data_IF_558534028597
#
_entry.id   IF_558534028597
#
_cell.length_a   1.000
_cell.length_b   1.000
_cell.length_c   1.000
_cell.angle_alpha   90.00
_cell.angle_beta   90.00
_cell.angle_gamma   90.00
#
_symmetry.space_group_name_H-M   'P 1'
#
loop_
_entity.id
_entity.type
_entity.pdbx_description
1 polymer ?
#
# COMPACT_ATOMS: atom_id res chain seq x y z
N UNK A 1 -30.80 -20.89 15.92
CA UNK A 1 -31.36 -20.02 14.39
C UNK A 1 -30.80 -18.79 14.68
N UNK A 2 -29.15 -18.73 13.80
CA UNK A 2 -28.51 -17.67 13.64
C UNK A 2 -29.12 -16.74 12.48
N UNK A 3 -29.80 -15.86 13.04
CA UNK A 3 -30.23 -14.45 12.46
C UNK A 3 -29.20 -13.99 11.13
N UNK A 4 -29.38 -14.45 9.70
CA UNK A 4 -28.39 -13.96 8.85
C UNK A 4 -28.54 -12.86 8.96
N UNK A 5 -27.51 -11.52 9.38
CA UNK A 5 -27.30 -10.24 8.72
C UNK A 5 -27.85 -9.70 7.27
N UNK A 6 -29.02 -8.60 7.76
CA UNK A 6 -29.25 -8.09 6.55
C UNK A 6 -28.22 -7.27 5.84
N UNK A 7 -27.57 -7.58 5.16
CA UNK A 7 -26.17 -6.71 4.54
C UNK A 7 -27.15 -5.68 4.06
N UNK A 8 -26.20 -4.36 4.17
CA UNK A 8 -26.58 -2.96 3.76
C UNK A 8 -26.26 -3.16 2.26
N UNK A 9 -27.53 -1.48 1.74
CA UNK A 9 -27.22 -2.30 -0.76
C UNK A 9 -25.80 -2.05 -0.75
N UNK A 10 -24.95 -2.75 -1.15
CA UNK A 10 -24.00 -2.52 -1.77
C UNK A 10 -22.81 -3.10 -1.29
N UNK A 11 -23.07 -3.44 -0.01
CA UNK A 11 -22.10 -4.34 1.12
C UNK A 11 -21.70 -5.52 0.01
N UNK A 12 -20.16 -6.27 -0.27
CA UNK A 12 -19.91 -7.47 -0.43
C UNK A 12 -19.74 -8.93 0.21
N UNK A 13 -20.05 -9.41 0.73
CA UNK A 13 -19.55 -10.74 1.33
C UNK A 13 -18.40 -11.57 0.64
N UNK A 14 -17.66 -11.73 0.83
CA UNK A 14 -16.41 -12.05 0.39
C UNK A 14 -15.20 -12.81 0.82
N UNK A 15 -14.17 -13.41 0.57
CA UNK A 15 -12.80 -14.01 1.57
C UNK A 15 -11.92 -13.03 1.47
N UNK A 16 -10.76 -13.03 2.40
CA UNK A 16 -9.96 -12.27 2.09
C UNK A 16 -8.79 -13.25 2.39
N UNK A 17 -7.82 -13.68 1.90
CA UNK A 17 -6.85 -14.46 1.90
C UNK A 17 -5.64 -13.78 3.19
N UNK A 18 -5.60 -14.36 3.67
CA UNK A 18 -4.55 -14.14 5.03
C UNK A 18 -3.28 -15.35 4.63
N UNK A 19 -2.33 -15.27 5.52
CA UNK A 19 -0.92 -16.13 5.59
C UNK A 19 -1.16 -16.94 6.81
N UNK A 20 -0.83 -18.49 6.69
CA UNK A 20 -0.52 -19.11 7.80
C UNK A 20 1.69 -19.29 7.12
N UNK A 21 1.76 -19.52 8.60
CA UNK A 21 3.22 -19.91 8.11
C UNK A 21 3.37 -21.66 8.42
N UNK A 22 4.42 -21.50 7.07
CA UNK A 22 4.70 -23.61 7.34
C UNK A 22 5.99 -23.75 7.50
N UNK A 23 6.15 -24.64 8.28
CA UNK A 23 7.22 -25.11 9.73
C UNK A 23 7.67 -23.56 10.65
N UNK A 24 9.18 -23.76 10.81
CA UNK A 24 9.93 -22.77 12.14
C UNK A 24 10.21 -21.84 12.27
N UNK A 25 10.82 -21.85 10.51
CA UNK A 25 11.32 -20.38 10.28
C UNK A 25 10.58 -19.49 9.52
N UNK A 26 11.08 -18.10 9.97
CA UNK A 26 10.44 -17.13 9.63
C UNK A 26 9.57 -16.95 8.49
N UNK A 27 8.40 -16.44 8.25
CA UNK A 27 7.77 -16.24 7.13
C UNK A 27 8.16 -15.33 6.19
N UNK A 28 8.33 -15.91 4.76
CA UNK A 28 9.12 -15.24 3.64
C UNK A 28 7.89 -16.00 2.40
N UNK A 29 8.50 -14.70 1.78
CA UNK A 29 7.96 -14.55 -0.33
C UNK A 29 8.88 -14.24 -0.94
N UNK A 30 9.97 -14.82 -1.58
CA UNK A 30 10.57 -14.02 -2.64
C UNK A 30 9.40 -13.77 -3.99
N UNK A 31 9.81 -11.95 -4.33
CA UNK A 31 9.10 -11.63 -5.25
C UNK A 31 9.78 -11.84 -6.45
N UNK A 32 10.92 -12.47 -6.70
CA UNK A 32 12.25 -12.39 -7.56
C UNK A 32 12.09 -14.07 -7.43
N UNK A 33 13.49 -14.77 -8.27
CA UNK A 33 14.27 -16.09 -7.98
C UNK A 33 14.45 -16.01 -6.58
N UNK A 34 14.69 -17.28 -5.87
CA UNK A 34 15.34 -17.85 -4.85
C UNK A 34 16.49 -17.94 -4.73
N UNK A 35 17.01 -17.70 -3.53
CA UNK A 35 18.44 -18.55 -3.57
C UNK A 35 18.18 -19.77 -3.99
N UNK A 36 19.89 -20.48 -4.68
CA UNK A 36 19.65 -22.03 -4.91
C UNK A 36 19.13 -22.57 -3.61
N UNK A 37 18.57 -23.85 -4.04
CA UNK A 37 18.11 -24.77 -2.92
C UNK A 37 17.36 -23.85 -2.31
N UNK A 38 16.78 -22.91 -1.68
CA UNK A 38 15.64 -22.28 -1.01
C UNK A 38 14.09 -22.48 -1.85
N UNK A 39 13.38 -22.85 -1.31
CA UNK A 39 11.94 -22.59 -1.67
C UNK A 39 11.63 -21.29 -1.99
N UNK A 40 10.41 -20.76 -2.83
CA UNK A 40 10.16 -19.38 -3.52
C UNK A 40 9.44 -18.80 -2.24
N UNK A 41 8.57 -19.56 -1.33
CA UNK A 41 8.31 -19.13 -0.18
C UNK A 41 8.16 -20.55 1.01
N UNK A 42 7.46 -20.15 2.32
CA UNK A 42 7.12 -20.44 3.37
C UNK A 42 5.91 -20.45 3.90
N UNK A 43 4.91 -20.01 3.32
CA UNK A 43 3.22 -19.57 3.49
C UNK A 43 1.94 -20.57 2.91
N UNK A 44 1.55 -20.99 3.50
CA UNK A 44 0.36 -21.31 3.43
C UNK A 44 -0.64 -20.52 3.06
N UNK A 45 -1.58 -20.10 3.13
CA UNK A 45 -3.09 -19.11 2.57
C UNK A 45 -4.09 -20.33 3.81
N UNK A 46 -4.37 -18.64 4.42
CA UNK A 46 -5.97 -18.74 5.95
C UNK A 46 -7.13 -17.75 5.22
N UNK A 47 -7.87 -18.23 4.31
CA UNK A 47 -8.99 -17.61 3.68
C UNK A 47 -9.82 -16.83 5.17
N UNK A 48 -10.46 -15.99 4.79
CA UNK A 48 -10.81 -15.30 6.08
C UNK A 48 -12.62 -14.84 5.15
N UNK A 49 -13.84 -15.09 5.43
CA UNK A 49 -14.78 -14.90 5.23
C UNK A 49 -15.06 -13.40 6.01
N UNK A 50 -15.35 -12.43 4.81
CA UNK A 50 -15.67 -10.93 5.94
C UNK A 50 -16.15 -9.97 4.39
N UNK A 51 -16.85 -8.96 5.19
CA UNK A 51 -17.83 -7.95 4.53
C UNK A 51 -16.83 -7.24 4.13
N UNK A 52 -17.00 -6.52 2.95
CA UNK A 52 -16.58 -5.26 2.42
C UNK A 52 -17.72 -4.64 2.17
N UNK A 53 -17.87 -3.60 3.28
CA UNK A 53 -18.96 -2.13 3.20
C UNK A 53 -18.37 -1.29 2.53
N UNK A 54 -19.84 -0.70 2.05
CA UNK A 54 -19.70 0.33 1.01
C UNK A 54 -19.62 2.11 2.00
N UNK A 55 -18.32 2.19 1.32
CA UNK A 55 -18.25 3.32 1.50
C UNK A 55 -19.21 5.03 0.83
N UNK A 56 -19.60 5.14 0.50
CA UNK A 56 -20.33 5.77 -0.48
C UNK A 56 -21.21 6.50 -0.12
N UNK A 57 -21.03 7.93 0.19
CA UNK A 57 -22.24 9.07 1.06
C UNK A 57 -21.60 8.87 2.55
N UNK A 58 -20.60 8.12 2.50
CA UNK A 58 -19.83 8.48 3.89
C UNK A 58 -18.76 7.99 4.11
N UNK A 59 -18.17 8.90 3.09
CA UNK A 59 -16.70 8.95 2.85
C UNK A 59 -15.82 9.98 4.22
N UNK A 60 -16.78 11.24 4.20
CA UNK A 60 -16.55 12.18 5.83
C UNK A 60 -16.15 11.26 7.07
N UNK A 61 -16.74 10.19 7.36
CA UNK A 61 -16.57 9.54 8.47
C UNK A 61 -14.87 8.86 8.54
N UNK A 62 -14.30 8.55 7.83
CA UNK A 62 -12.97 7.73 7.45
C UNK A 62 -12.27 9.12 7.52
N UNK A 63 -11.20 9.36 8.23
CA UNK A 63 -10.00 9.79 8.48
C UNK A 63 -8.60 9.25 8.94
N UNK A 64 -7.28 9.70 8.65
CA UNK A 64 -6.56 8.86 8.49
C UNK A 64 -5.87 8.58 10.06
N UNK A 65 -5.72 9.61 10.66
CA UNK A 65 -5.50 8.57 12.09
C UNK A 65 -6.42 7.86 12.60
N UNK A 66 -7.53 7.60 12.28
CA UNK A 66 -8.80 6.53 12.82
C UNK A 66 -8.27 5.23 11.92
N UNK A 67 -8.29 5.31 10.88
CA UNK A 67 -8.87 4.23 9.86
C UNK A 67 -7.30 4.06 9.04
N UNK A 68 -6.55 4.75 9.05
CA UNK A 68 -5.48 4.08 8.63
C UNK A 68 -5.65 4.83 7.28
N UNK A 69 -6.56 5.58 6.40
CA UNK A 69 -7.02 6.38 4.71
C UNK A 69 -7.47 6.84 5.17
N UNK A 70 -7.98 8.42 4.19
CA UNK A 70 -8.52 9.30 4.32
C UNK A 70 -9.46 9.53 3.01
N UNK A 71 -10.37 9.88 2.56
CA UNK A 71 -10.86 10.36 1.49
C UNK A 71 -10.83 11.52 0.93
N UNK A 72 -10.18 11.97 -0.18
CA UNK A 72 -9.79 14.00 -0.17
C UNK A 72 -10.20 13.60 -1.76
N UNK A 73 -10.92 15.04 -2.02
CA UNK A 73 -11.22 15.61 -3.16
C UNK A 73 -9.99 16.53 -3.90
N UNK A 74 -9.03 16.02 -4.65
CA UNK A 74 -7.63 16.73 -4.91
C UNK A 74 -7.96 16.36 -6.31
N UNK A 75 -8.39 17.37 -7.53
CA UNK A 75 -8.27 17.30 -8.56
C UNK A 75 -6.62 17.28 -9.08
N UNK A 76 -5.64 16.06 -9.74
CA UNK A 76 -4.64 16.59 -10.25
C UNK A 76 -4.62 17.17 -11.68
N UNK A 77 -3.37 17.63 -12.06
CA UNK A 77 -3.37 18.62 -13.19
C UNK A 77 -2.77 17.30 -14.45
N UNK A 78 -1.55 16.69 -13.46
CA UNK A 78 -1.74 15.47 -14.57
C UNK A 78 -2.43 14.42 -14.80
N UNK A 79 -2.97 14.21 -15.72
CA UNK A 79 -4.13 12.62 -16.18
C UNK A 79 -3.57 11.71 -16.71
N UNK A 80 -2.77 11.69 -17.70
CA UNK A 80 -1.92 10.90 -18.69
C UNK A 80 -1.06 9.60 -17.63
N UNK A 81 -0.33 9.71 -17.08
CA UNK A 81 0.64 9.38 -15.71
C UNK A 81 1.46 7.75 -16.95
N UNK A 82 1.83 8.73 -18.07
CA UNK A 82 2.85 8.08 -18.86
C UNK A 82 4.12 8.66 -19.47
N UNK A 83 4.32 9.80 -18.53
CA UNK A 83 6.17 10.34 -18.11
C UNK A 83 6.33 11.10 -17.03
N UNK A 84 7.40 9.92 -16.69
CA UNK A 84 8.00 10.27 -15.12
C UNK A 84 8.57 11.27 -14.91
N UNK A 85 8.80 12.55 -16.21
CA UNK A 85 9.77 13.59 -15.84
C UNK A 85 8.11 14.44 -15.55
N UNK A 86 7.80 14.55 -16.37
CA UNK A 86 5.98 15.03 -16.33
C UNK A 86 5.45 14.44 -14.84
N UNK A 87 5.38 13.30 -14.36
CA UNK A 87 5.24 13.38 -13.12
C UNK A 87 5.73 13.85 -11.87
N UNK A 88 6.92 13.59 -12.01
CA UNK A 88 7.92 14.58 -11.06
C UNK A 88 7.56 16.16 -11.15
N UNK A 89 7.46 17.09 -12.96
CA UNK A 89 7.02 18.03 -12.41
C UNK A 89 6.35 18.67 -12.23
N UNK A 90 4.92 18.05 -12.24
CA UNK A 90 3.69 18.07 -11.79
C UNK A 90 3.04 17.44 -10.95
N UNK A 91 2.93 16.42 -10.81
CA UNK A 91 2.17 15.27 -9.80
C UNK A 91 3.01 15.34 -8.59
N UNK A 92 4.09 15.27 -8.26
CA UNK A 92 4.63 15.21 -6.67
C UNK A 92 4.49 16.59 -5.75
N UNK A 93 4.96 18.04 -6.67
CA UNK A 93 3.57 19.03 -5.65
C UNK A 93 3.08 19.21 -5.64
N UNK A 94 1.80 18.17 -5.98
CA UNK A 94 0.85 18.11 -5.96
C UNK A 94 0.59 17.15 -5.12
N UNK A 95 0.82 15.88 -4.66
CA UNK A 95 0.76 15.45 -3.84
C UNK A 95 1.93 15.84 -2.49
N UNK A 96 2.71 16.61 -2.61
CA UNK A 96 3.31 17.35 -1.47
C UNK A 96 2.48 18.25 -1.12
N UNK A 97 1.87 19.22 -1.66
CA UNK A 97 1.13 19.79 -0.95
C UNK A 97 -0.06 19.77 -0.13
N UNK A 98 -0.64 18.22 -0.70
CA UNK A 98 -1.69 17.72 -0.15
C UNK A 98 -1.73 16.96 1.42
N UNK A 99 -0.86 15.94 0.93
CA UNK A 99 0.01 15.62 2.71
C UNK A 99 0.45 16.54 3.38
N UNK A 100 0.99 17.93 2.81
CA UNK A 100 1.55 18.58 4.01
C UNK A 100 -0.11 19.62 4.49
N UNK A 101 -1.11 19.60 3.84
CA UNK A 101 -2.69 19.86 4.20
C UNK A 101 -3.56 18.92 5.02
N UNK A 102 -3.39 17.43 4.69
CA UNK A 102 -4.06 16.52 4.91
C UNK A 102 -3.47 15.83 6.62
N UNK A 103 -2.23 15.93 6.28
CA UNK A 103 -1.32 14.98 7.43
C UNK A 103 -0.70 16.35 8.31
N UNK A 104 -0.33 17.29 8.14
CA UNK A 104 -0.02 18.37 8.79
C UNK A 104 1.57 18.26 8.48
N UNK A 105 1.95 17.70 7.04
CA UNK A 105 3.80 17.22 7.28
C UNK A 105 4.59 18.56 6.94
N UNK A 106 5.54 18.48 8.05
CA UNK A 106 6.43 20.01 7.50
C UNK A 106 7.21 19.33 6.49
N UNK A 107 7.90 18.00 6.31
CA UNK A 107 8.80 17.48 4.95
C UNK A 107 7.70 16.28 4.03
N UNK A 108 7.68 16.41 2.87
CA UNK A 108 7.31 15.28 2.30
C UNK A 108 8.68 14.67 1.50
N UNK A 109 8.70 13.60 1.35
CA UNK A 109 9.83 12.86 0.51
C UNK A 109 9.37 11.77 -0.32
N UNK A 110 9.00 11.79 -1.86
CA UNK A 110 8.37 10.55 -2.22
C UNK A 110 9.77 9.88 -2.82
N UNK A 111 10.18 8.99 -2.46
CA UNK A 111 11.08 7.96 -2.51
C UNK A 111 10.93 6.85 -3.89
N UNK A 112 9.50 6.62 -4.40
CA UNK A 112 9.03 5.78 -4.95
C UNK A 112 7.63 5.73 -6.22
N UNK A 113 7.37 5.49 -7.27
CA UNK A 113 5.90 5.80 -7.84
C UNK A 113 6.38 4.56 -8.38
N UNK A 114 5.14 3.88 -8.57
CA UNK A 114 4.80 2.80 -9.59
C UNK A 114 3.92 3.05 -10.74
N UNK A 115 3.87 2.94 -11.87
CA UNK A 115 2.69 3.01 -12.55
C UNK A 115 2.17 1.20 -13.05
N UNK A 116 1.03 1.10 -12.58
CA UNK A 116 0.50 -0.04 -12.83
C UNK A 116 -0.57 -0.22 -13.92
N UNK A 117 -0.22 -0.82 -14.95
CA UNK A 117 -0.84 -1.16 -16.09
C UNK A 117 -1.45 -2.60 -16.42
N UNK A 118 -2.41 -3.02 -16.93
CA UNK A 118 -3.30 -4.09 -16.97
C UNK A 118 -2.17 -5.05 -17.47
N UNK A 119 -1.06 -6.13 -16.65
CA UNK A 119 -0.59 -6.90 -17.13
C UNK A 119 -1.30 -7.67 -18.46
N UNK A 120 0.24 -7.64 -19.32
CA UNK A 120 0.16 -8.24 -21.06
C UNK A 120 0.15 -10.08 -20.44
N UNK A 121 -0.39 -10.61 -20.51
CA UNK A 121 -0.12 -11.89 -20.80
C UNK A 121 0.55 -13.11 -21.38
N UNK A 122 1.11 -12.35 -22.40
CA UNK A 122 2.16 -12.53 -23.12
C UNK A 122 3.09 -12.44 -22.86
N UNK A 123 3.70 -11.07 -22.19
CA UNK A 123 4.95 -10.66 -21.49
C UNK A 123 5.09 -11.56 -20.06
N UNK A 124 6.60 -12.01 -19.77
CA UNK A 124 7.04 -12.30 -18.36
C UNK A 124 6.58 -11.67 -17.52
N UNK A 125 6.55 -12.06 -16.42
CA UNK A 125 6.32 -11.24 -15.34
C UNK A 125 7.41 -10.77 -14.66
N UNK A 126 7.14 -9.20 -14.09
CA UNK A 126 8.80 -8.19 -14.07
C UNK A 126 8.01 -7.11 -13.85
N UNK A 127 8.61 -6.23 -13.14
CA UNK A 127 8.38 -4.67 -12.59
C UNK A 127 7.52 -4.26 -13.29
N UNK A 128 7.64 -4.47 -14.78
CA UNK A 128 6.51 -3.82 -15.76
C UNK A 128 5.41 -4.65 -16.00
N UNK A 129 5.38 -5.95 -15.61
CA UNK A 129 4.16 -6.58 -16.10
C UNK A 129 3.66 -7.59 -14.40
N UNK A 130 3.32 -6.80 -13.62
CA UNK A 130 2.71 -7.67 -12.51
C UNK A 130 1.47 -7.06 -12.25
N UNK A 131 0.69 -8.24 -11.60
CA UNK A 131 -0.60 -8.09 -11.11
C UNK A 131 -0.90 -8.18 -9.83
N UNK A 132 -2.18 -7.83 -9.51
CA UNK A 132 -2.47 -7.29 -8.34
C UNK A 132 -2.43 -8.55 -7.53
N UNK A 133 -1.76 -8.70 -6.07
CA UNK A 133 -1.08 -9.60 -4.95
C UNK A 133 -2.86 -9.79 -4.03
N UNK A 134 -2.92 -11.03 -4.41
CA UNK A 134 -4.56 -11.63 -3.70
C UNK A 134 -4.11 -11.49 -2.22
N UNK A 135 -2.96 -11.51 -1.72
CA UNK A 135 -2.80 -11.75 -0.24
C UNK A 135 -2.72 -10.84 0.71
N UNK A 136 -3.70 -10.75 1.83
CA UNK A 136 -3.80 -9.26 2.38
C UNK A 136 -2.31 -9.06 3.19
N UNK A 137 -1.79 -7.87 2.91
CA UNK A 137 -0.44 -7.61 3.06
C UNK A 137 -0.93 -6.18 3.79
N UNK A 138 0.40 -5.88 4.57
CA UNK A 138 1.31 -4.22 4.78
C UNK A 138 2.03 -4.00 4.24
N UNK A 139 2.45 -2.87 3.30
CA UNK A 139 3.75 -2.72 2.33
C UNK A 139 5.01 -2.82 3.15
N UNK A 140 4.88 -1.80 5.18
CA UNK A 140 6.01 -1.22 5.68
C UNK A 140 5.49 -1.90 7.05
N UNK A 141 6.28 -2.58 7.65
CA UNK A 141 6.15 -2.65 9.09
C UNK A 141 6.66 -1.15 9.76
N UNK A 142 6.56 -0.96 11.02
CA UNK A 142 6.82 -0.07 11.69
C UNK A 142 8.43 0.29 11.53
N UNK A 143 9.36 -1.30 12.05
CA UNK A 143 10.84 -1.09 11.89
C UNK A 143 11.05 -0.70 10.40
N UNK A 144 10.05 -0.86 9.01
CA UNK A 144 10.52 -1.00 7.92
C UNK A 144 10.36 0.85 7.91
N UNK A 145 9.62 1.44 8.03
CA UNK A 145 9.72 2.66 8.28
C UNK A 145 10.65 3.85 8.51
N UNK A 146 11.41 3.39 9.98
CA UNK A 146 12.83 3.72 10.49
C UNK A 146 13.66 3.83 9.38
N UNK A 147 13.94 2.37 9.02
CA UNK A 147 15.11 1.86 7.64
C UNK A 147 14.89 2.60 6.50
N UNK A 148 13.41 3.12 6.04
CA UNK A 148 13.22 4.14 4.89
C UNK A 148 13.59 5.20 5.11
N UNK A 149 13.43 5.70 6.19
CA UNK A 149 14.02 7.13 6.76
C UNK A 149 15.76 7.07 6.53
N UNK A 150 16.80 6.29 7.28
CA UNK A 150 18.29 6.01 6.87
C UNK A 150 18.27 5.93 5.88
N UNK A 151 17.60 4.81 5.42
CA UNK A 151 18.09 5.02 3.50
C UNK A 151 17.98 5.74 3.10
N UNK A 152 16.87 6.31 2.12
CA UNK A 152 16.53 7.74 2.05
C UNK A 152 17.23 8.91 2.43
N UNK A 153 17.48 9.24 3.23
CA UNK A 153 17.26 10.65 4.02
C UNK A 153 18.65 10.72 5.24
N UNK A 154 19.55 10.04 4.78
CA UNK A 154 21.09 9.57 5.95
C UNK A 154 21.14 10.64 6.47
N UNK A 155 21.81 11.98 5.80
CA UNK A 155 22.24 12.85 6.50
C UNK A 155 21.27 13.70 7.58
N UNK A 156 19.88 14.01 7.46
CA UNK A 156 18.70 14.21 8.20
C UNK A 156 18.43 13.24 9.19
N UNK A 157 18.40 11.62 8.83
CA UNK A 157 17.79 10.82 9.86
C UNK A 157 17.78 10.57 11.05
N UNK A 158 18.54 10.95 11.91
CA UNK A 158 19.46 11.41 13.33
C UNK A 158 18.14 12.34 13.92
N UNK A 159 17.93 13.66 13.46
CA UNK A 159 17.10 14.86 13.64
C UNK A 159 15.50 14.14 13.24
N UNK A 160 14.97 13.53 12.08
CA UNK A 160 14.01 13.40 11.28
C UNK A 160 13.38 12.22 12.33
N UNK A 161 14.23 11.14 12.52
CA UNK A 161 13.73 10.25 13.70
C UNK A 161 13.69 10.13 15.14
N UNK A 162 13.78 12.02 15.48
CA UNK A 162 13.33 12.15 16.89
C UNK A 162 11.97 13.49 16.76
N UNK A 163 11.24 13.40 15.58
CA UNK A 163 9.66 13.57 15.53
C UNK A 163 8.95 12.72 14.60
N UNK A 164 7.86 13.02 14.86
CA UNK A 164 6.98 12.02 13.91
C UNK A 164 7.06 11.57 12.65
N UNK A 165 7.35 10.55 12.24
CA UNK A 165 7.40 10.04 10.53
C UNK A 165 6.20 9.23 9.93
N UNK A 166 6.04 9.26 9.41
CA UNK A 166 4.50 8.18 8.60
C UNK A 166 4.97 8.09 7.32
N UNK A 167 4.97 6.73 6.99
CA UNK A 167 4.93 6.42 5.39
C UNK A 167 3.65 6.67 4.86
N UNK A 168 2.88 6.81 3.97
CA UNK A 168 1.67 6.77 3.33
C UNK A 168 2.18 6.14 1.86
N UNK A 169 0.98 5.24 1.35
CA UNK A 169 1.02 4.64 0.09
C UNK A 169 0.31 5.77 -0.92
#
# INVERSE_FOLDING_TARGET
>A
MATAAVLAPHDVPTSLNYYTPIGTEEPYQYVLAPPAGKEPNNIGLDPRDVTVHDARGREGEFSLDKNGFQFVNYPSAEKEFDDDERIKAVYYPEVEKLLKDVAGAKRVFIFDHTLRRKPDPSTAQGPTNRGPVERVHIDQTYNASVERVKHHLPEDAARLLQSRVRIIN
#
